data_IF_000850353377
#
_entry.id   IF_000850353377
#
_cell.length_a   1.000
_cell.length_b   1.000
_cell.length_c   1.000
_cell.angle_alpha   90.00
_cell.angle_beta   90.00
_cell.angle_gamma   90.00
#
_symmetry.space_group_name_H-M   'P 1'
#
loop_
_entity.id
_entity.type
_entity.pdbx_description
1 polymer ?
#
# COMPACT_ATOMS: atom_id res chain seq x y z
N UNK A 1 1.07 -14.62 33.33
CA UNK A 1 0.80 -15.27 33.71
C UNK A 1 -0.27 -16.88 33.22
N UNK A 2 -0.59 -16.84 32.26
CA UNK A 2 -0.71 -18.51 31.13
C UNK A 2 0.50 -19.11 31.26
N UNK A 3 1.42 -18.53 31.03
CA UNK A 3 2.74 -19.48 30.73
C UNK A 3 3.04 -20.01 32.23
N UNK A 4 3.15 -19.06 33.24
CA UNK A 4 2.90 -19.86 34.60
C UNK A 4 2.15 -20.69 35.34
N UNK A 5 0.82 -20.78 34.15
CA UNK A 5 -0.26 -22.12 34.61
C UNK A 5 -0.03 -22.95 33.84
N UNK A 6 1.12 -23.53 32.99
CA UNK A 6 1.58 -24.71 32.00
C UNK A 6 1.10 -24.21 30.61
N UNK A 7 0.20 -23.05 30.24
CA UNK A 7 -0.26 -22.88 28.84
C UNK A 7 1.18 -22.76 27.94
N UNK A 8 1.50 -23.87 26.96
CA UNK A 8 2.54 -23.68 25.64
C UNK A 8 2.02 -22.99 24.24
N UNK A 9 0.88 -22.92 23.95
CA UNK A 9 0.11 -22.62 22.83
C UNK A 9 -0.84 -21.63 22.93
N UNK A 10 -0.33 -20.46 22.71
CA UNK A 10 -0.93 -18.91 23.03
C UNK A 10 -1.30 -18.14 22.03
N UNK A 11 -2.24 -17.84 21.91
CA UNK A 11 -3.02 -16.65 20.90
C UNK A 11 -3.49 -15.33 21.73
N UNK A 12 -1.95 -14.40 21.23
CA UNK A 12 -2.11 -12.92 21.92
C UNK A 12 -2.69 -12.33 20.99
N UNK A 13 -4.01 -11.63 21.27
CA UNK A 13 -4.77 -10.52 20.43
C UNK A 13 -4.67 -9.28 21.36
N UNK A 14 -3.80 -8.27 20.45
CA UNK A 14 -3.34 -6.80 20.38
C UNK A 14 -4.28 -5.73 20.05
N UNK A 15 -5.03 -5.58 21.07
CA UNK A 15 -6.69 -4.94 20.78
C UNK A 15 -5.86 -2.88 20.41
N UNK A 16 -4.63 -3.19 20.56
CA UNK A 16 -4.17 -1.39 20.43
C UNK A 16 -4.56 -0.83 21.72
N UNK A 17 -4.42 0.67 21.56
CA UNK A 17 -4.74 1.45 22.85
C UNK A 17 -3.72 2.27 23.40
N UNK A 18 -4.58 3.39 24.01
CA UNK A 18 -4.03 4.28 24.74
C UNK A 18 -3.28 3.91 26.05
N UNK A 19 -1.66 3.80 25.98
CA UNK A 19 -1.23 3.30 27.34
C UNK A 19 0.07 2.55 26.87
N UNK A 20 1.42 2.22 28.21
CA UNK A 20 2.23 1.16 28.47
C UNK A 20 1.61 -0.24 27.49
N UNK A 21 1.79 -0.24 25.98
CA UNK A 21 2.30 -1.46 25.36
C UNK A 21 3.30 -2.52 26.21
N UNK A 22 3.26 -3.62 26.64
CA UNK A 22 3.81 -4.77 27.37
C UNK A 22 4.39 -5.18 26.03
N UNK A 23 5.70 -5.39 26.19
CA UNK A 23 6.59 -6.55 25.07
C UNK A 23 5.93 -7.68 25.30
N UNK A 24 5.19 -8.82 24.82
CA UNK A 24 4.97 -10.22 24.97
C UNK A 24 5.76 -10.82 24.90
N UNK A 25 5.92 -11.61 26.18
CA UNK A 25 6.85 -12.41 26.37
C UNK A 25 7.08 -13.62 25.81
N UNK A 26 7.50 -14.15 24.17
CA UNK A 26 6.95 -15.02 23.39
C UNK A 26 7.85 -16.49 23.88
N UNK A 27 9.39 -16.25 24.20
CA UNK A 27 10.42 -17.53 24.79
C UNK A 27 9.89 -18.69 25.36
N UNK A 28 10.12 -20.07 25.09
CA UNK A 28 9.47 -20.92 25.54
C UNK A 28 8.14 -21.57 25.34
N UNK A 29 7.62 -20.67 24.37
CA UNK A 29 6.07 -21.08 24.42
C UNK A 29 5.94 -21.14 22.61
N UNK A 30 4.61 -21.75 21.95
CA UNK A 30 4.75 -21.21 20.77
C UNK A 30 2.92 -19.89 20.66
N UNK A 31 3.20 -18.96 20.46
CA UNK A 31 2.84 -17.91 20.49
C UNK A 31 2.44 -17.13 19.40
N UNK A 32 1.08 -17.46 18.92
CA UNK A 32 0.73 -16.42 17.84
C UNK A 32 0.22 -15.36 18.17
N UNK A 33 1.02 -14.37 17.74
CA UNK A 33 0.51 -12.92 18.25
C UNK A 33 -0.18 -12.47 17.28
N UNK A 34 -1.01 -11.25 17.21
CA UNK A 34 -1.90 -10.74 16.06
C UNK A 34 -2.26 -9.83 16.47
N UNK A 35 -2.14 -8.53 15.96
CA UNK A 35 -1.68 -7.19 16.20
C UNK A 35 -2.36 -6.74 14.61
N UNK A 36 -3.07 -5.40 15.30
CA UNK A 36 -3.49 -5.29 13.41
C UNK A 36 -2.66 -3.94 13.00
N UNK A 37 -2.64 -4.74 11.62
CA UNK A 37 -1.58 -4.19 10.58
C UNK A 37 -1.64 -2.69 9.86
N UNK A 38 -2.92 -2.53 10.36
CA UNK A 38 -3.12 -0.95 9.96
C UNK A 38 -3.38 -0.13 11.81
N UNK A 39 -2.84 1.06 11.73
CA UNK A 39 -3.16 1.78 13.24
C UNK A 39 -4.49 2.10 13.27
N UNK A 40 -5.41 1.49 14.32
CA UNK A 40 -6.39 1.80 14.61
C UNK A 40 -6.68 2.97 14.93
N UNK A 41 -7.63 3.82 14.50
CA UNK A 41 -7.96 5.23 14.71
C UNK A 41 -8.17 5.81 16.06
N UNK A 42 -9.26 6.80 16.66
CA UNK A 42 -8.99 7.19 18.13
C UNK A 42 -9.88 6.22 18.63
N UNK A 43 -9.61 5.79 19.88
CA UNK A 43 -10.20 4.44 20.70
C UNK A 43 -11.70 5.11 21.12
N UNK A 44 -11.95 6.37 20.97
CA UNK A 44 -13.48 6.70 20.88
C UNK A 44 -14.64 6.90 19.55
N UNK A 45 -12.92 6.35 18.54
CA UNK A 45 -14.22 6.45 16.91
C UNK A 45 -15.32 5.09 17.27
N UNK A 46 -16.87 5.16 17.29
CA UNK A 46 -17.59 4.46 17.63
C UNK A 46 -18.58 4.52 15.79
N UNK A 47 -17.87 5.22 15.20
CA UNK A 47 -18.55 5.45 14.31
C UNK A 47 -19.00 3.61 13.15
N UNK A 48 -20.07 3.33 12.95
CA UNK A 48 -20.81 1.82 12.45
C UNK A 48 -19.90 1.73 10.95
N UNK A 49 -19.11 2.35 10.33
CA UNK A 49 -18.54 1.80 9.24
C UNK A 49 -17.48 1.68 9.53
N UNK A 50 -16.89 2.70 10.45
CA UNK A 50 -15.32 2.55 11.20
C UNK A 50 -15.25 0.80 12.05
N UNK A 51 -16.39 0.70 12.64
CA UNK A 51 -16.77 -0.69 13.64
C UNK A 51 -16.69 -1.67 12.93
N UNK A 52 -17.53 -1.65 11.39
CA UNK A 52 -17.40 -2.68 10.69
C UNK A 52 -15.88 -3.20 9.51
N UNK A 53 -15.24 -1.89 9.44
CA UNK A 53 -13.82 -1.90 8.30
C UNK A 53 -12.96 -2.57 9.33
N UNK A 54 -13.13 -1.97 10.91
CA UNK A 54 -12.08 -2.69 11.86
C UNK A 54 -12.06 -4.53 12.25
N UNK A 55 -13.61 -4.49 12.53
CA UNK A 55 -13.78 -6.03 12.34
C UNK A 55 -13.53 -6.62 11.46
N UNK A 56 -13.39 -6.50 10.10
CA UNK A 56 -13.18 -6.75 9.24
C UNK A 56 -11.67 -7.04 8.84
N UNK A 57 -10.66 -5.57 9.34
CA UNK A 57 -9.29 -5.94 9.75
C UNK A 57 -8.67 -6.72 10.66
N UNK A 58 -9.27 -6.97 11.42
CA UNK A 58 -8.87 -7.69 12.92
C UNK A 58 -8.98 -9.18 12.28
N UNK A 59 -10.15 -9.73 11.53
CA UNK A 59 -10.41 -10.99 11.21
C UNK A 59 -9.69 -11.32 9.98
N UNK A 60 -8.94 -10.44 8.97
CA UNK A 60 -8.40 -10.68 8.18
C UNK A 60 -6.31 -10.88 8.66
N UNK A 61 -6.33 -9.89 9.74
CA UNK A 61 -4.96 -10.08 10.29
C UNK A 61 -5.11 -11.13 11.06
N UNK A 62 -6.06 -11.81 11.30
CA UNK A 62 -6.36 -12.91 12.37
C UNK A 62 -6.27 -14.14 11.08
N UNK A 63 -6.73 -14.13 9.93
CA UNK A 63 -6.82 -15.35 8.61
C UNK A 63 -5.00 -15.53 7.93
N UNK A 64 -4.43 -13.97 7.99
CA UNK A 64 -3.14 -13.86 7.80
C UNK A 64 -1.76 -14.24 8.84
N UNK A 65 -1.91 -14.34 10.59
CA UNK A 65 -1.57 -14.57 10.93
C UNK A 65 -1.22 -16.36 11.01
N UNK A 66 -2.32 -16.89 10.83
CA UNK A 66 -2.20 -18.17 10.97
C UNK A 66 -2.24 -19.06 9.13
N UNK A 67 -1.51 -17.73 8.39
CA UNK A 67 -1.04 -18.70 7.11
C UNK A 67 -2.59 -18.80 6.35
N UNK A 68 -3.27 -18.22 6.33
CA UNK A 68 -4.05 -18.45 5.21
C UNK A 68 -4.25 -17.34 3.87
N UNK A 69 -3.52 -16.19 4.46
CA UNK A 69 -3.91 -15.27 3.38
C UNK A 69 -2.04 -15.02 3.55
N UNK A 70 -1.90 -14.17 2.16
CA UNK A 70 -0.66 -13.36 1.86
C UNK A 70 -0.35 -12.19 1.59
N UNK A 71 0.27 -11.42 1.31
CA UNK A 71 0.35 -10.31 0.94
C UNK A 71 1.00 -9.43 2.48
N UNK A 72 1.17 -8.74 2.35
CA UNK A 72 2.18 -7.41 3.60
C UNK A 72 1.40 -6.44 4.10
N UNK A 73 0.91 -5.64 2.95
CA UNK A 73 -0.09 -4.34 3.26
C UNK A 73 -1.58 -4.58 2.98
N UNK A 74 -1.76 -5.96 2.11
CA UNK A 74 -2.86 -6.48 1.52
C UNK A 74 -3.47 -7.84 1.48
N UNK A 75 -4.71 -7.94 1.77
CA UNK A 75 -5.06 -9.34 2.03
C UNK A 75 -5.34 -10.41 0.70
N UNK A 76 -4.42 -11.05 0.62
CA UNK A 76 -4.26 -11.79 -0.79
C UNK A 76 -5.22 -13.39 -0.77
N UNK A 77 -6.22 -14.28 -0.83
CA UNK A 77 -6.46 -15.26 -0.88
C UNK A 77 -5.91 -16.32 -1.41
N UNK A 78 -5.87 -17.30 -1.07
CA UNK A 78 -5.46 -18.84 -1.91
C UNK A 78 -5.62 -18.65 -2.99
N UNK A 79 -4.62 -18.64 -3.97
CA UNK A 79 -5.19 -18.71 -5.61
C UNK A 79 -3.70 -18.95 -6.42
N UNK A 80 -3.79 -19.26 -7.32
CA UNK A 80 -2.85 -19.17 -8.69
C UNK A 80 -2.71 -18.08 -8.71
N UNK A 81 -1.42 -17.20 -8.91
CA UNK A 81 -1.31 -15.74 -9.55
C UNK A 81 -1.51 -16.20 -10.53
N UNK A 82 -2.19 -15.22 -12.46
CA UNK A 82 -2.46 -15.27 -13.05
C UNK A 82 -1.05 -15.65 -13.97
N UNK A 83 -0.52 -16.30 -14.96
CA UNK A 83 0.76 -16.56 -15.79
C UNK A 83 0.94 -15.01 -16.15
N UNK A 84 1.51 -14.54 -15.95
CA UNK A 84 1.96 -12.65 -16.02
C UNK A 84 3.14 -13.13 -16.82
N UNK A 85 2.96 -12.45 -17.76
CA UNK A 85 3.89 -12.39 -18.86
C UNK A 85 4.70 -10.74 -18.46
N UNK A 86 5.51 -11.01 -17.50
CA UNK A 86 6.33 -9.99 -16.80
C UNK A 86 7.49 -9.67 -16.94
N UNK A 87 8.23 -8.95 -17.76
CA UNK A 87 9.34 -8.92 -17.63
C UNK A 87 9.99 -9.19 -16.58
N UNK A 88 11.35 -9.89 -16.67
CA UNK A 88 11.77 -10.50 -15.12
C UNK A 88 11.69 -8.98 -14.24
N UNK A 89 11.09 -9.33 -13.00
CA UNK A 89 10.73 -8.48 -12.04
C UNK A 89 12.39 -8.00 -11.35
N UNK A 90 13.00 -7.03 -11.26
CA UNK A 90 14.19 -6.65 -10.94
C UNK A 90 14.18 -7.09 -9.08
N UNK A 91 14.95 -6.96 -9.03
CA UNK A 91 15.38 -8.07 -7.62
C UNK A 91 15.96 -6.30 -6.57
N UNK A 92 16.41 -5.53 -7.19
CA UNK A 92 17.11 -4.64 -6.90
C UNK A 92 16.41 -3.17 -7.33
N UNK A 93 15.12 -3.03 -6.79
CA UNK A 93 14.36 -1.58 -6.92
C UNK A 93 13.99 -1.23 -5.34
N UNK A 94 13.93 0.12 -5.38
CA UNK A 94 13.43 0.90 -3.99
C UNK A 94 12.16 0.18 -3.38
N UNK A 95 12.22 -1.03 -2.98
CA UNK A 95 10.81 -1.16 -1.94
C UNK A 95 10.77 -0.70 -0.43
N UNK A 96 9.06 -0.56 0.26
CA UNK A 96 9.28 -0.05 1.59
C UNK A 96 10.29 -1.28 2.54
N UNK A 97 10.74 -0.83 3.19
CA UNK A 97 11.95 -1.44 4.51
C UNK A 97 10.80 -2.73 5.06
N UNK A 98 9.44 -2.40 5.29
CA UNK A 98 8.33 -3.51 5.97
C UNK A 98 8.41 -4.58 5.32
N UNK A 99 8.80 -4.91 3.76
CA UNK A 99 8.58 -5.73 3.00
C UNK A 99 9.68 -6.85 2.67
N UNK A 100 10.75 -6.08 3.83
CA UNK A 100 12.56 -7.11 3.27
C UNK A 100 11.99 -8.47 3.82
N UNK A 101 10.99 -8.91 4.13
CA UNK A 101 10.86 -10.68 4.86
C UNK A 101 9.99 -11.18 3.97
N UNK A 102 9.71 -10.63 2.76
CA UNK A 102 8.49 -10.75 1.58
C UNK A 102 9.36 -11.53 0.92
N UNK A 103 9.05 -12.50 0.32
CA UNK A 103 10.10 -13.83 -0.84
C UNK A 103 9.28 -13.34 -1.60
N UNK A 104 8.26 -13.31 -2.10
CA UNK A 104 7.23 -13.05 -3.16
C UNK A 104 7.63 -11.98 -4.09
N UNK A 105 8.46 -11.81 -4.98
CA UNK A 105 8.78 -10.65 -6.00
C UNK A 105 7.45 -9.98 -6.58
N UNK A 106 6.23 -10.94 -6.99
CA UNK A 106 5.17 -10.83 -7.83
C UNK A 106 4.25 -9.54 -6.27
N UNK A 107 4.63 -10.35 -4.96
CA UNK A 107 3.59 -9.69 -4.04
C UNK A 107 4.50 -8.73 -3.68
N UNK A 108 5.59 -8.24 -3.66
CA UNK A 108 6.13 -6.78 -3.56
C UNK A 108 5.74 -5.89 -4.79
N UNK A 109 5.51 -6.09 -5.55
CA UNK A 109 5.90 -5.25 -7.10
C UNK A 109 4.09 -4.77 -7.04
N UNK A 110 3.13 -6.13 -6.86
CA UNK A 110 1.75 -6.06 -6.87
C UNK A 110 1.07 -5.24 -5.74
N UNK A 111 1.65 -5.15 -4.55
CA UNK A 111 1.23 -4.48 -3.54
C UNK A 111 1.55 -2.76 -3.51
N UNK A 112 2.84 -2.71 -4.11
CA UNK A 112 3.28 -1.45 -4.56
C UNK A 112 2.49 -0.65 -5.39
N UNK A 113 2.25 -1.48 -6.46
CA UNK A 113 1.30 -0.90 -7.61
C UNK A 113 -0.16 -0.74 -6.74
N UNK A 114 -0.25 -1.40 -5.98
CA UNK A 114 -2.06 -1.10 -5.22
C UNK A 114 -1.88 0.17 -4.44
N UNK A 115 -0.84 0.15 -3.85
CA UNK A 115 -0.30 1.18 -2.58
C UNK A 115 -0.47 2.67 -3.30
N UNK A 116 0.52 2.57 -4.42
CA UNK A 116 0.65 3.90 -5.19
C UNK A 116 -0.49 4.49 -5.72
N UNK A 117 -1.59 3.47 -5.79
CA UNK A 117 -2.40 3.80 -6.36
C UNK A 117 -3.79 4.31 -5.56
N UNK A 118 -3.62 3.87 -4.07
CA UNK A 118 -4.48 4.27 -2.96
C UNK A 118 -5.41 2.77 -2.87
N UNK A 119 -5.70 1.75 -3.37
CA UNK A 119 -6.46 1.16 -4.00
C UNK A 119 -6.53 0.66 -2.15
N UNK A 120 -8.34 0.00 -1.58
CA UNK A 120 -8.52 0.18 -0.93
C UNK A 120 -7.66 -0.98 0.35
N UNK A 121 -6.81 -0.97 1.63
CA UNK A 121 -6.12 -1.98 1.99
C UNK A 121 -7.22 -2.97 3.00
N UNK A 122 -8.11 -2.63 3.38
CA UNK A 122 -9.47 -3.62 4.43
C UNK A 122 -10.19 -4.60 3.59
N UNK A 123 -9.91 -5.11 2.96
CA UNK A 123 -10.72 -6.05 2.19
C UNK A 123 -9.70 -7.20 1.48
N UNK A 124 -10.86 -8.16 0.91
CA UNK A 124 -9.81 -9.53 1.32
C UNK A 124 -9.95 -9.33 -0.58
N UNK A 125 -8.87 -9.80 -1.25
CA UNK A 125 -8.61 -10.01 -2.68
C UNK A 125 -7.85 -11.48 -3.10
N UNK A 126 -8.53 -11.69 -4.40
CA UNK A 126 -8.18 -12.52 -4.75
C UNK A 126 -6.88 -12.24 -5.80
N UNK A 127 -5.95 -12.43 -6.49
CA UNK A 127 -4.97 -11.98 -7.58
C UNK A 127 -6.51 -11.33 -8.60
N UNK A 128 -6.46 -11.93 -9.29
CA UNK A 128 -7.72 -11.42 -10.72
C UNK A 128 -8.11 -9.87 -9.61
N UNK A 129 -9.08 -10.09 -9.43
CA UNK A 129 -9.84 -9.02 -8.17
C UNK A 129 -8.66 -7.33 -7.94
N UNK A 130 -7.65 -8.22 -7.28
CA UNK A 130 -6.68 -7.04 -7.26
C UNK A 130 -5.98 -6.57 -8.58
N UNK A 131 -5.83 -7.32 -9.80
CA UNK A 131 -5.12 -6.51 -11.10
C UNK A 131 -6.42 -5.85 -11.69
N UNK A 132 -7.49 -6.14 -11.09
CA UNK A 132 -8.75 -5.51 -11.97
C UNK A 132 -9.11 -3.97 -11.34
N UNK A 133 -8.44 -4.16 -9.80
CA UNK A 133 -8.65 -2.58 -9.39
C UNK A 133 -7.61 -2.13 -9.38
N UNK A 134 -5.95 -2.06 -9.77
CA UNK A 134 -5.23 -2.01 -10.35
C UNK A 134 -5.22 -1.29 -11.51
N UNK A 135 -6.33 -2.06 -12.46
CA UNK A 135 -6.14 -1.55 -13.79
C UNK A 135 -7.31 -0.75 -13.98
N UNK A 136 -8.27 -0.73 -13.27
CA UNK A 136 -9.87 0.37 -13.01
C UNK A 136 -9.16 1.51 -12.46
N UNK A 137 -8.16 1.54 -11.15
CA UNK A 137 -7.61 2.87 -10.52
C UNK A 137 -6.79 3.62 -11.67
N UNK A 138 -5.63 2.59 -12.21
CA UNK A 138 -4.55 3.18 -13.53
C UNK A 138 -5.89 4.26 -14.32
N UNK A 139 -6.85 3.71 -14.98
CA UNK A 139 -7.70 3.99 -15.74
C UNK A 139 -8.26 5.86 -15.43
N UNK A 140 -9.08 5.42 -14.20
CA UNK A 140 -9.27 6.39 -13.82
C UNK A 140 -8.08 8.07 -13.48
N UNK A 141 -6.91 7.68 -12.97
CA UNK A 141 -5.91 8.31 -12.39
C UNK A 141 -5.49 9.12 -13.94
N UNK A 142 -5.16 8.42 -14.94
CA UNK A 142 -4.51 8.50 -16.37
C UNK A 142 -6.08 9.46 -16.99
N UNK A 143 -7.17 9.30 -16.92
CA UNK A 143 -8.33 10.27 -17.29
C UNK A 143 -8.56 11.32 -16.74
N UNK A 144 -7.89 11.73 -15.20
CA UNK A 144 -7.91 12.85 -14.61
C UNK A 144 -7.01 13.48 -15.73
N UNK A 145 -5.83 13.01 -15.86
CA UNK A 145 -4.97 13.58 -16.32
C UNK A 145 -4.78 14.12 -17.89
N UNK A 146 -5.41 13.43 -18.57
CA UNK A 146 -5.68 13.49 -19.40
C UNK A 146 -6.64 14.92 -20.01
N UNK A 147 -7.55 15.16 -19.09
CA UNK A 147 -8.78 15.98 -19.10
C UNK A 147 -8.43 16.92 -18.14
N UNK A 148 -7.31 17.02 -17.32
CA UNK A 148 -6.76 18.57 -16.55
C UNK A 148 -5.76 18.78 -18.10
N UNK A 149 -5.05 17.85 -18.93
CA UNK A 149 -4.28 18.87 -20.36
C UNK A 149 -4.99 19.16 -21.36
N UNK A 150 -6.45 18.39 -21.32
CA UNK A 150 -7.42 19.14 -22.20
C UNK A 150 -7.79 20.59 -22.36
N UNK A 151 -8.04 20.65 -20.46
CA UNK A 151 -8.92 21.95 -19.92
C UNK A 151 -7.91 23.19 -20.22
N UNK A 152 -6.97 23.37 -20.96
CA UNK A 152 -6.35 24.81 -21.26
C UNK A 152 -5.40 24.89 -20.06
N UNK A 153 -4.49 25.67 -20.64
CA UNK A 153 -3.07 26.29 -20.41
C UNK A 153 -3.34 27.24 -18.76
N UNK A 154 -3.88 27.38 -18.33
CA UNK A 154 -4.18 28.59 -17.26
C UNK A 154 -4.43 27.40 -15.93
N UNK A 155 -5.16 26.34 -15.95
CA UNK A 155 -5.41 24.96 -15.07
C UNK A 155 -4.61 24.36 -14.77
N UNK A 156 -3.61 24.32 -16.32
CA UNK A 156 -1.75 23.64 -16.09
C UNK A 156 -1.13 24.38 -15.26
N UNK A 157 -1.11 25.66 -15.60
CA UNK A 157 -0.23 26.77 -14.35
C UNK A 157 -0.52 26.62 -13.00
N UNK A 158 -1.91 26.79 -12.78
CA UNK A 158 -2.59 27.02 -11.69
C UNK A 158 -1.86 25.32 -10.80
N UNK A 159 -2.42 24.36 -11.49
CA UNK A 159 -1.58 23.08 -11.35
C UNK A 159 -0.38 22.59 -10.42
N UNK A 160 0.11 23.32 -11.90
CA UNK A 160 1.64 23.00 -11.06
C UNK A 160 2.43 24.33 -10.44
N UNK A 161 1.78 25.09 -10.12
CA UNK A 161 2.04 25.64 -8.74
C UNK A 161 1.49 25.05 -7.44
N UNK A 162 0.58 24.40 -7.27
CA UNK A 162 0.06 23.48 -6.56
C UNK A 162 1.17 22.51 -6.37
N UNK A 163 1.57 21.91 -7.02
CA UNK A 163 2.47 20.48 -7.10
C UNK A 163 4.11 21.33 -6.65
N UNK A 164 4.25 22.63 -7.56
CA UNK A 164 5.80 22.87 -6.49
C UNK A 164 5.52 23.35 -4.94
N UNK A 165 4.67 23.61 -4.56
CA UNK A 165 4.09 24.28 -3.21
C UNK A 165 4.46 22.83 -2.66
N UNK A 166 3.48 21.68 -2.78
CA UNK A 166 3.32 20.45 -2.65
C UNK A 166 4.98 20.04 -2.22
N UNK A 167 5.85 20.41 -3.22
CA UNK A 167 7.57 19.72 -3.24
C UNK A 167 8.02 20.25 -1.92
N UNK A 168 7.59 21.96 -1.93
CA UNK A 168 8.45 21.95 -1.08
C UNK A 168 8.07 22.07 0.27
N UNK A 169 6.45 21.66 1.11
CA UNK A 169 5.86 21.35 2.25
C UNK A 169 6.27 20.04 2.52
N UNK A 170 6.42 19.08 1.49
CA UNK A 170 6.52 17.87 1.20
C UNK A 170 5.06 17.22 1.41
N UNK A 171 3.86 17.56 1.56
CA UNK A 171 2.41 17.30 1.34
C UNK A 171 1.96 18.01 -0.13
N UNK A 172 1.29 16.23 -0.62
CA UNK A 172 1.07 15.87 -1.86
C UNK A 172 -0.94 15.39 -1.78
N UNK A 173 -1.22 16.24 -2.78
CA UNK A 173 -2.22 15.62 -2.65
C UNK A 173 -3.00 14.63 -3.32
N UNK A 174 -4.11 13.72 -3.36
CA UNK A 174 -4.21 12.55 -4.67
C UNK A 174 -3.42 11.44 -4.58
N UNK A 175 -3.21 10.12 -5.28
CA UNK A 175 -2.65 9.53 -5.11
C UNK A 175 -1.06 9.39 -5.16
N UNK A 176 0.07 8.74 -4.82
CA UNK A 176 1.64 8.91 -5.45
C UNK A 176 1.89 8.66 -6.68
N UNK A 177 0.81 7.81 -7.70
CA UNK A 177 0.83 7.64 -9.02
C UNK A 177 0.48 8.99 -9.46
N UNK A 178 -0.70 9.50 -9.28
CA UNK A 178 -1.07 10.89 -9.63
C UNK A 178 0.05 11.52 -9.91
N UNK A 179 0.42 12.26 -8.77
CA UNK A 179 1.57 13.41 -8.24
C UNK A 179 2.60 12.94 -9.11
N UNK A 180 3.36 11.61 -9.68
CA UNK A 180 4.07 11.05 -9.87
C UNK A 180 4.05 11.90 -11.59
N UNK A 181 2.85 11.01 -11.89
CA UNK A 181 2.65 11.19 -13.51
C UNK A 181 2.48 12.73 -13.71
N UNK A 182 1.37 13.68 -12.24
CA UNK A 182 1.57 15.11 -12.80
C UNK A 182 3.13 15.80 -12.84
N UNK A 183 3.61 15.66 -12.08
CA UNK A 183 5.29 15.85 -12.22
C UNK A 183 5.83 15.85 -13.60
N UNK A 184 5.95 14.29 -14.39
CA UNK A 184 6.23 14.42 -15.45
C UNK A 184 5.64 15.09 -16.38
N UNK A 185 4.34 15.32 -16.51
CA UNK A 185 3.74 15.90 -17.48
C UNK A 185 3.69 17.51 -17.22
N UNK A 186 3.96 18.17 -16.16
CA UNK A 186 3.58 19.76 -15.77
C UNK A 186 4.94 20.37 -15.61
N UNK A 187 6.16 19.52 -15.58
CA UNK A 187 7.12 20.22 -14.33
C UNK A 187 8.22 20.04 -15.65
N UNK A 188 9.60 20.73 -15.97
CA UNK A 188 10.30 21.24 -16.89
C UNK A 188 11.08 19.50 -16.91
N UNK A 189 12.21 19.45 -17.39
CA UNK A 189 13.18 18.17 -17.48
C UNK A 189 14.03 18.28 -16.49
N UNK A 190 14.44 19.67 -16.14
CA UNK A 190 15.21 20.00 -15.02
C UNK A 190 14.87 19.78 -13.41
N UNK A 191 13.33 19.78 -13.30
CA UNK A 191 13.03 19.98 -12.16
C UNK A 191 12.32 18.59 -11.51
N UNK A 192 11.77 17.99 -12.95
CA UNK A 192 11.23 16.38 -12.51
C UNK A 192 11.88 15.80 -11.72
N UNK A 193 13.36 15.22 -11.79
CA UNK A 193 14.06 14.17 -11.70
C UNK A 193 14.48 14.51 -10.14
N UNK A 194 14.51 15.73 -9.60
CA UNK A 194 14.44 16.82 -8.18
C UNK A 194 13.34 15.70 -7.37
N UNK A 195 11.80 16.27 -8.19
CA UNK A 195 11.02 15.90 -7.78
C UNK A 195 10.25 14.53 -7.69
N UNK A 196 10.46 13.63 -8.31
CA UNK A 196 10.34 12.68 -8.15
C UNK A 196 11.47 11.80 -6.94
N UNK A 197 12.46 12.36 -6.98
CA UNK A 197 13.43 11.55 -5.86
C UNK A 197 12.89 11.89 -4.75
N UNK A 198 12.43 13.36 -4.33
CA UNK A 198 11.83 13.51 -2.94
C UNK A 198 10.45 12.90 -3.07
N UNK A 199 9.50 12.46 -4.05
CA UNK A 199 8.24 11.55 -3.87
C UNK A 199 8.55 10.06 -3.58
N UNK A 200 9.70 9.60 -4.23
CA UNK A 200 10.04 8.22 -4.00
C UNK A 200 10.56 8.27 -2.21
N UNK A 201 10.71 9.30 -1.65
CA UNK A 201 11.61 9.32 -0.47
C UNK A 201 10.56 9.08 0.68
N UNK A 202 9.02 9.73 0.08
CA UNK A 202 7.79 10.20 0.91
C UNK A 202 7.41 8.51 0.48
N UNK A 203 7.33 8.14 -0.62
CA UNK A 203 6.71 7.01 -1.07
C UNK A 203 7.87 6.12 -1.19
N UNK A 204 8.03 5.11 -0.51
CA UNK A 204 9.14 4.90 -0.94
C UNK A 204 8.33 2.98 -2.07
N UNK A 205 7.42 2.62 -2.03
CA UNK A 205 6.84 2.02 -2.71
C UNK A 205 6.76 2.66 -4.14
N UNK A 206 6.66 3.90 -4.37
CA UNK A 206 6.73 4.39 -5.63
C UNK A 206 7.55 3.48 -6.77
N UNK A 207 8.77 3.42 -6.41
CA UNK A 207 9.79 2.71 -7.57
C UNK A 207 9.48 1.63 -7.86
N UNK A 208 9.29 0.87 -7.65
CA UNK A 208 8.33 -1.10 -7.60
C UNK A 208 7.22 -0.48 -8.24
N UNK A 209 6.29 -0.05 -7.56
CA UNK A 209 4.68 0.53 -8.26
C UNK A 209 5.06 0.71 -9.54
N UNK A 210 5.33 1.92 -9.97
CA UNK A 210 5.84 2.26 -11.69
C UNK A 210 6.39 1.80 -12.24
N UNK A 211 7.30 0.73 -11.74
CA UNK A 211 7.75 -0.34 -12.59
C UNK A 211 6.82 -1.69 -13.00
N UNK A 212 6.24 -1.65 -12.00
CA UNK A 212 5.02 -2.60 -12.19
C UNK A 212 3.74 -2.38 -13.02
N UNK A 213 3.52 -1.19 -13.30
CA UNK A 213 2.52 -0.57 -13.73
C UNK A 213 2.99 -0.15 -15.77
N UNK A 214 3.83 0.09 -15.27
CA UNK A 214 4.96 0.10 -16.67
C UNK A 214 4.87 -0.99 -17.49
N UNK A 215 5.23 -1.90 -16.76
CA UNK A 215 5.11 -3.48 -17.28
C UNK A 215 3.43 -3.76 -17.71
N UNK A 216 2.39 -3.07 -17.14
CA UNK A 216 1.02 -3.46 -17.36
C UNK A 216 0.44 -2.71 -18.37
N UNK A 217 1.04 -1.49 -18.76
CA UNK A 217 0.80 -1.01 -20.06
C UNK A 217 1.31 -1.36 -21.22
N UNK A 218 2.06 -2.78 -21.19
CA UNK A 218 2.87 -3.13 -22.39
C UNK A 218 1.93 -4.21 -22.92
N UNK A 219 0.75 -4.46 -21.99
CA UNK A 219 0.10 -5.43 -22.36
C UNK A 219 -0.84 -5.28 -23.59
N UNK A 220 -0.06 -5.24 -25.06
CA UNK A 220 -1.30 -5.49 -25.89
C UNK A 220 -2.07 -6.79 -26.17
#
# INVERSE_FOLDING_TARGET
MARKRGYRRLIVSDIGGLGRNRRVETEGSLTAHIKSSIPMGWVFDFDRDFLKEFRLLGYLDTLRSFGRLAGYFYFIGPGKAPDLSLAPLPEKVGFPREMEHERSLLHKYLECAALVLEIPRIRLYDYQSLFDAIDEKLIEEEGKIENLVKSGEDRIKATGNILRESVKTGVFNGSPYYNYRMIEELLPASAWEVTKKALAKIHPELPAGLYFLEGLGKRD
#
